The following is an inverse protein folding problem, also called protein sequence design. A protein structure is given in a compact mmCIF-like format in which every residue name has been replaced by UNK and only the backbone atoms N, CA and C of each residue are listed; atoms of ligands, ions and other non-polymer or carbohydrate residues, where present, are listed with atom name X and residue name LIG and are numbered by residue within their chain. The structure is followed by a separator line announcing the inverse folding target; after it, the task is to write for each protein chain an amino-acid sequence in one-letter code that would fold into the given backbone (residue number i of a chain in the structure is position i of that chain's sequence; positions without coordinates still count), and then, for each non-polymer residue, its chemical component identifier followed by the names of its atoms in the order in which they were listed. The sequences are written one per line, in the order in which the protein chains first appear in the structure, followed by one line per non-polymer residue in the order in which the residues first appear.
data_IF_887319518020
#
_entry.id   IF_887319518020
#
_cell.length_a   1.000
_cell.length_b   1.000
_cell.length_c   1.000
_cell.angle_alpha   90.00
_cell.angle_beta   90.00
_cell.angle_gamma   90.00
#
_symmetry.space_group_name_H-M   'P 1'
#
loop_
_entity.id
_entity.type
_entity.pdbx_description
1 polymer ?
#
# COMPACT_ATOMS: atom_id res chain seq x y z
N UNK A 1 -30.40 14.07 8.84
CA UNK A 1 -29.89 13.09 7.79
C UNK A 1 -28.33 14.05 8.09
N UNK A 2 -27.45 12.99 8.16
CA UNK A 2 -25.45 13.37 8.17
C UNK A 2 -25.60 13.34 6.17
N UNK A 3 -24.92 14.09 5.80
CA UNK A 3 -24.37 14.32 4.82
C UNK A 3 -23.52 13.55 4.30
N UNK A 4 -23.61 12.26 3.22
CA UNK A 4 -23.11 11.51 2.64
C UNK A 4 -21.83 12.05 1.81
N UNK A 5 -21.23 11.49 1.57
CA UNK A 5 -19.76 11.93 1.11
C UNK A 5 -18.72 10.62 0.83
N UNK A 6 -18.68 10.51 -0.99
CA UNK A 6 -18.35 9.55 -1.32
C UNK A 6 -16.71 10.07 -1.85
N UNK A 7 -15.78 9.30 -1.42
CA UNK A 7 -14.53 9.57 -2.32
C UNK A 7 -14.02 8.14 -2.68
N UNK A 8 -12.90 8.66 -3.89
CA UNK A 8 -12.11 7.54 -4.30
C UNK A 8 -10.41 8.02 -4.64
N UNK A 9 -9.41 6.92 -3.70
CA UNK A 9 -8.25 6.92 -3.69
C UNK A 9 -7.39 6.58 -4.44
N UNK A 10 -6.90 6.97 -5.04
CA UNK A 10 -5.75 6.33 -5.99
C UNK A 10 -4.62 6.25 -5.21
N UNK A 11 -3.95 5.13 -5.29
CA UNK A 11 -2.87 4.51 -4.38
C UNK A 11 -2.21 3.75 -4.45
N UNK A 12 -1.01 3.63 -4.53
CA UNK A 12 0.17 2.50 -4.79
C UNK A 12 0.46 2.33 -3.03
N UNK A 13 0.77 0.23 -3.41
CA UNK A 13 1.68 -0.01 -2.29
C UNK A 13 2.90 0.65 -1.77
N UNK A 14 3.79 0.76 -2.71
CA UNK A 14 5.05 1.27 -2.82
C UNK A 14 5.71 2.84 -2.54
N UNK A 15 3.77 3.28 -2.58
CA UNK A 15 4.53 5.17 -2.86
C UNK A 15 3.93 5.18 -0.76
N UNK A 16 5.25 6.35 -0.57
CA UNK A 16 5.25 6.17 0.72
C UNK A 16 4.64 7.48 1.38
N UNK A 17 4.18 8.09 0.38
CA UNK A 17 2.77 9.65 0.39
C UNK A 17 1.35 9.17 0.28
N UNK A 18 1.61 7.80 -0.06
CA UNK A 18 0.26 7.45 -0.19
C UNK A 18 -0.04 6.61 1.02
N UNK A 19 0.89 6.27 1.77
CA UNK A 19 0.55 5.89 3.56
C UNK A 19 0.59 7.02 4.70
N UNK A 20 1.59 8.20 4.25
CA UNK A 20 1.13 9.34 4.97
C UNK A 20 0.07 9.63 4.79
N UNK A 21 -0.53 9.94 3.34
CA UNK A 21 -1.70 10.44 2.95
C UNK A 21 -2.66 9.75 3.47
N UNK A 22 -2.89 8.57 3.23
CA UNK A 22 -3.90 7.48 4.38
C UNK A 22 -4.14 7.80 5.51
N UNK A 23 -2.77 7.78 6.38
CA UNK A 23 -3.17 8.57 7.97
C UNK A 23 -3.56 9.93 8.25
N UNK A 24 -3.43 10.51 7.39
CA UNK A 24 -4.18 11.89 7.69
C UNK A 24 -5.11 11.74 7.16
N UNK A 25 -5.55 11.13 6.20
CA UNK A 25 -6.63 10.83 5.52
C UNK A 25 -8.50 10.31 6.46
N UNK A 26 -7.65 9.57 7.35
CA UNK A 26 -8.59 8.69 8.27
C UNK A 26 -8.75 9.58 9.41
N UNK A 27 -7.55 10.60 9.72
CA UNK A 27 -7.40 11.91 10.98
C UNK A 27 -8.49 12.68 10.67
N UNK A 28 -8.80 13.11 9.63
CA UNK A 28 -9.82 13.82 8.82
C UNK A 28 -11.07 13.21 8.77
N UNK A 29 -11.54 12.42 8.23
CA UNK A 29 -12.55 11.39 8.61
C UNK A 29 -12.89 11.25 9.94
N UNK A 30 -11.89 10.93 10.99
CA UNK A 30 -12.42 10.87 12.16
C UNK A 30 -12.89 12.35 12.63
N UNK A 31 -12.34 13.37 12.58
CA UNK A 31 -12.72 14.86 12.85
C UNK A 31 -14.27 15.13 11.88
N UNK A 32 -14.55 14.96 11.29
CA UNK A 32 -15.93 15.26 10.80
C UNK A 32 -17.28 14.39 10.80
N UNK A 33 -16.77 12.99 11.41
CA UNK A 33 -17.63 12.12 11.70
C UNK A 33 -19.32 12.34 12.49
N UNK A 34 -19.49 13.26 12.99
CA UNK A 34 -20.17 14.17 13.74
C UNK A 34 -21.95 14.18 12.36
N UNK A 35 -20.83 15.10 11.23
CA UNK A 35 -22.60 15.46 10.74
C UNK A 35 -21.74 14.95 9.14
N UNK A 36 -20.57 14.33 8.95
CA UNK A 36 -20.67 13.90 7.57
C UNK A 36 -20.27 12.31 7.80
N UNK A 37 -20.88 11.15 6.84
CA UNK A 37 -20.23 10.05 6.54
C UNK A 37 -19.75 10.20 5.04
N UNK A 38 -18.04 9.67 6.34
CA UNK A 38 -17.34 9.45 4.67
C UNK A 38 -17.45 7.91 4.22
N UNK A 39 -17.52 7.67 2.85
CA UNK A 39 -17.60 5.92 2.37
C UNK A 39 -16.39 6.44 1.13
N UNK A 40 -15.33 5.55 1.64
CA UNK A 40 -14.23 5.80 0.19
C UNK A 40 -13.88 4.39 0.31
N UNK A 41 -13.37 4.41 -1.25
CA UNK A 41 -12.59 3.31 -1.64
C UNK A 41 -11.43 3.53 -2.42
N UNK A 42 -10.51 2.61 -2.34
CA UNK A 42 -8.88 2.94 -3.17
C UNK A 42 -9.01 1.66 -4.38
N UNK A 43 -8.73 2.65 -5.58
CA UNK A 43 -8.27 2.78 -6.83
C UNK A 43 -7.26 2.16 -7.01
N UNK A 44 -6.64 1.41 -7.69
CA UNK A 44 -5.63 1.25 -8.22
C UNK A 44 -4.74 1.94 -8.57
N UNK A 45 -3.51 2.09 -9.01
CA UNK A 45 -2.44 2.67 -9.05
C UNK A 45 -1.03 2.56 -9.43
N UNK A 46 -0.29 1.72 -10.47
CA UNK A 46 1.03 1.63 -10.22
C UNK A 46 1.81 2.58 -10.90
N UNK A 47 2.78 3.23 -9.70
CA UNK A 47 4.07 4.27 -9.82
C UNK A 47 4.93 3.84 -10.89
N UNK A 48 5.10 2.70 -10.97
CA UNK A 48 6.03 1.89 -11.92
C UNK A 48 4.91 0.56 -12.21
N UNK A 49 4.25 0.46 -13.68
CA UNK A 49 3.74 -0.43 -14.23
C UNK A 49 4.93 -1.65 -15.13
N UNK A 50 6.17 -1.09 -15.00
CA UNK A 50 6.80 -2.15 -15.80
C UNK A 50 8.50 -2.54 -14.68
N UNK A 51 7.89 -2.44 -13.55
CA UNK A 51 8.65 -3.37 -12.62
C UNK A 51 8.57 -4.47 -12.65
N UNK A 52 9.80 -5.72 -13.01
CA UNK A 52 9.35 -6.92 -12.84
C UNK A 52 8.72 -7.51 -12.23
N UNK A 53 7.95 -8.80 -12.38
CA UNK A 53 7.19 -9.48 -11.66
C UNK A 53 8.46 -10.42 -11.11
N UNK A 54 8.11 -10.82 -9.33
CA UNK A 54 8.71 -11.97 -8.97
C UNK A 54 10.26 -11.72 -8.50
N UNK A 55 10.80 -10.47 -9.45
CA UNK A 55 12.28 -10.29 -8.88
C UNK A 55 12.01 -9.09 -8.28
N UNK A 56 12.10 -9.14 -6.96
CA UNK A 56 12.52 -7.62 -6.08
C UNK A 56 13.79 -7.24 -5.81
N UNK A 57 13.83 -5.93 -5.62
CA UNK A 57 15.72 -5.95 -5.35
C UNK A 57 15.89 -4.70 -4.71
N UNK A 58 16.73 -4.24 -3.47
CA UNK A 58 16.29 -3.34 -2.64
C UNK A 58 16.26 -1.92 -3.38
N UNK A 59 14.67 -0.99 -2.37
CA UNK A 59 14.06 -0.32 -2.96
C UNK A 59 15.62 1.08 -2.78
N UNK A 60 16.22 1.28 -2.18
CA UNK A 60 17.84 2.36 -2.24
C UNK A 60 18.50 2.62 -3.48
N UNK A 61 18.47 1.29 -3.89
CA UNK A 61 19.13 0.96 -5.47
C UNK A 61 17.95 1.46 -6.42
N UNK A 62 17.03 1.08 -6.58
CA UNK A 62 16.02 1.91 -7.24
C UNK A 62 16.05 3.42 -7.12
N UNK A 63 15.78 3.96 -5.95
CA UNK A 63 15.99 5.35 -5.39
C UNK A 63 17.09 5.99 -5.90
N UNK A 64 18.24 5.15 -6.12
CA UNK A 64 19.38 6.01 -6.24
C UNK A 64 19.91 5.63 -7.74
N UNK A 65 19.04 4.89 -8.93
CA UNK A 65 18.82 4.65 -10.38
C UNK A 65 18.19 5.80 -10.83
N UNK A 66 16.76 5.72 -9.75
CA UNK A 66 15.73 6.70 -10.35
C UNK A 66 16.14 8.20 -10.41
N UNK A 67 16.82 8.92 -8.93
CA UNK A 67 16.87 10.13 -8.47
C UNK A 67 18.72 10.36 -8.95
N UNK A 68 19.12 9.94 -9.48
CA UNK A 68 20.69 10.46 -9.99
C UNK A 68 21.91 10.22 -9.02
N UNK A 69 21.84 9.06 -8.11
CA UNK A 69 22.66 8.58 -7.41
C UNK A 69 22.26 8.60 -5.44
N UNK A 70 23.39 7.62 -5.29
CA UNK A 70 23.12 7.43 -3.61
C UNK A 70 23.02 8.50 -2.65
N UNK A 71 23.75 9.73 -2.65
CA UNK A 71 23.08 10.74 -1.52
C UNK A 71 22.38 11.53 -2.28
N UNK A 72 21.82 11.46 -3.10
CA UNK A 72 20.08 12.18 -3.81
C UNK A 72 19.01 11.18 -3.12
N UNK A 73 19.46 9.76 -3.31
CA UNK A 73 18.37 8.68 -2.86
C UNK A 73 18.27 8.87 -1.28
N UNK A 74 19.40 8.67 -0.55
CA UNK A 74 19.25 8.82 0.76
C UNK A 74 19.05 10.44 1.60
N UNK A 75 18.98 11.20 0.70
CA UNK A 75 18.18 12.57 1.32
C UNK A 75 16.57 12.51 0.78
N UNK A 76 16.53 12.24 -0.02
CA UNK A 76 14.75 11.87 -0.13
C UNK A 76 14.09 11.10 0.48
N UNK A 77 15.07 9.67 0.94
CA UNK A 77 14.07 8.74 1.95
C UNK A 77 14.46 9.27 3.07
N UNK A 78 15.49 10.17 3.27
CA UNK A 78 15.70 10.77 4.96
C UNK A 78 14.47 11.60 5.30
N UNK A 79 14.28 12.34 4.05
CA UNK A 79 12.86 13.39 4.44
C UNK A 79 11.60 12.81 4.37
N UNK A 80 11.37 11.56 3.44
CA UNK A 80 9.90 11.28 3.74
C UNK A 80 10.20 10.60 4.70
N UNK A 81 10.71 10.03 5.39
CA UNK A 81 10.99 8.69 6.41
C UNK A 81 10.63 9.73 7.51
N UNK A 82 11.38 11.19 7.27
CA UNK A 82 11.24 12.11 8.91
C UNK A 82 9.66 12.82 8.89
N UNK A 83 8.62 12.35 7.41
CA UNK A 83 7.31 13.20 7.47
C UNK A 83 6.91 12.31 7.99
N UNK A 84 7.09 11.00 7.59
CA UNK A 84 6.21 9.46 8.28
C UNK A 84 6.49 9.33 9.73
N UNK A 85 7.62 9.72 9.75
CA UNK A 85 7.16 9.63 11.73
C UNK A 85 6.99 10.81 12.54
N UNK A 86 6.46 11.86 11.84
CA UNK A 86 5.30 12.82 12.28
C UNK A 86 4.30 12.45 11.67
N UNK A 87 3.51 11.42 11.44
CA UNK A 87 2.26 10.69 11.37
C UNK A 87 2.27 9.68 12.39
N UNK A 88 3.18 9.24 12.73
CA UNK A 88 3.45 7.70 13.43
C UNK A 88 3.68 6.48 12.91
N UNK A 89 4.35 7.04 12.01
CA UNK A 89 4.68 5.84 11.24
C UNK A 89 6.32 5.39 10.68
N UNK A 90 6.75 4.31 11.18
CA UNK A 90 8.49 3.99 11.31
C UNK A 90 8.44 2.94 9.89
N UNK A 91 8.98 3.95 9.45
CA UNK A 91 9.45 3.72 7.74
C UNK A 91 10.75 2.88 7.76
N UNK A 92 10.98 1.53 7.09
CA UNK A 92 12.21 0.49 7.44
C UNK A 92 12.65 0.57 5.42
N UNK A 93 12.90 1.38 5.24
CA UNK A 93 13.09 1.60 3.76
C UNK A 93 14.22 1.02 3.26
N UNK A 94 15.27 0.79 4.77
CA UNK A 94 16.75 -0.51 4.42
C UNK A 94 16.43 -1.20 4.40
N UNK A 95 15.16 -2.07 4.39
CA UNK A 95 14.79 -3.27 3.91
C UNK A 95 13.76 -3.44 3.01
N UNK A 96 12.96 -2.04 2.59
CA UNK A 96 12.00 -2.17 1.58
C UNK A 96 12.66 -2.64 0.16
N UNK A 97 11.57 -3.16 -0.02
CA UNK A 97 11.63 -4.08 -1.63
C UNK A 97 11.23 -3.95 -2.84
N UNK A 98 11.86 -2.80 -4.01
CA UNK A 98 10.93 -2.63 -5.31
C UNK A 98 10.45 -3.78 -5.57
N UNK A 99 8.92 -3.72 -5.47
CA UNK A 99 8.87 -5.27 -6.45
C UNK A 99 7.69 -4.17 -7.61
N UNK A 100 6.39 -5.70 -8.62
CA UNK A 100 5.59 -5.05 -8.69
C UNK A 100 4.55 -5.17 -8.19
N UNK A 101 3.26 -4.05 -8.05
CA UNK A 101 2.28 -4.15 -7.20
C UNK A 101 0.99 -4.46 -8.01
N UNK A 102 1.06 -5.09 -9.26
CA UNK A 102 0.00 -5.90 -10.02
C UNK A 102 -0.46 -6.84 -8.97
N UNK A 103 -0.16 -7.72 -8.59
CA UNK A 103 -1.09 -8.69 -8.18
C UNK A 103 -1.58 -7.98 -5.87
N UNK A 104 -0.63 -7.43 -5.63
CA UNK A 104 -0.84 -6.23 -4.60
C UNK A 104 -2.30 -5.95 -4.60
N UNK A 105 -2.72 -5.25 -5.51
CA UNK A 105 -3.48 -4.44 -6.73
C UNK A 105 -5.10 -5.45 -6.68
N UNK A 106 -4.72 -6.89 -7.55
CA UNK A 106 -5.69 -7.58 -7.28
C UNK A 106 -6.10 -8.17 -6.34
N UNK A 107 -5.38 -8.07 -5.39
CA UNK A 107 -5.94 -8.54 -4.10
C UNK A 107 -6.14 -6.94 -3.53
N UNK A 108 -6.30 -6.13 -3.44
CA UNK A 108 -7.21 -4.82 -2.86
C UNK A 108 -8.34 -4.67 -3.80
N UNK A 109 -8.83 -5.18 -5.44
CA UNK A 109 -9.72 -5.35 -5.79
C UNK A 109 -10.59 -6.52 -5.43
N UNK A 110 -9.98 -7.59 -5.09
CA UNK A 110 -10.82 -9.15 -4.85
C UNK A 110 -11.91 -8.40 -3.23
N UNK A 111 -10.38 -7.55 -2.17
CA UNK A 111 -11.62 -6.90 -0.68
C UNK A 111 -12.32 -6.10 -1.39
N UNK A 112 -12.58 -5.46 -2.28
CA UNK A 112 -13.87 -4.76 -2.70
C UNK A 112 -15.16 -4.92 -2.23
N UNK A 113 -15.72 -4.32 -1.32
CA UNK A 113 -16.97 -4.24 -1.51
C UNK A 113 -17.04 -5.71 0.22
N UNK A 114 -16.43 -6.21 0.27
CA UNK A 114 -16.18 -7.24 1.47
C UNK A 114 -16.01 -6.72 3.08
N UNK A 115 -15.59 -5.25 3.26
CA UNK A 115 -15.34 -4.31 4.39
C UNK A 115 -14.01 -4.90 4.75
N UNK A 116 -13.11 -5.72 4.18
CA UNK A 116 -11.63 -6.06 4.67
C UNK A 116 -10.66 -4.64 3.79
N UNK A 117 -10.91 -4.42 2.76
CA UNK A 117 -10.37 -3.45 1.86
C UNK A 117 -9.50 -2.29 2.39
N UNK A 118 -10.12 -1.43 3.46
CA UNK A 118 -8.83 -0.58 4.17
C UNK A 118 -8.05 -1.31 4.93
N UNK A 119 -8.79 -2.31 5.88
CA UNK A 119 -7.83 -2.96 6.49
C UNK A 119 -6.40 -3.56 5.61
N UNK A 120 -6.80 -4.41 4.78
CA UNK A 120 -5.83 -4.78 3.90
C UNK A 120 -5.01 -4.03 3.37
N UNK A 121 -5.40 -2.91 2.76
CA UNK A 121 -4.86 -1.32 2.35
C UNK A 121 -3.78 -1.17 3.57
N UNK A 122 -4.04 -1.17 4.80
CA UNK A 122 -3.40 -0.95 6.02
C UNK A 122 -2.11 -1.94 6.11
N UNK A 123 -2.04 -2.82 6.48
CA UNK A 123 -1.90 -4.43 6.15
C UNK A 123 -0.36 -4.27 5.03
N UNK A 124 -1.03 -4.45 3.75
CA UNK A 124 -0.09 -4.28 2.85
C UNK A 124 1.38 -3.04 2.94
N UNK A 125 0.77 -1.76 3.30
CA UNK A 125 1.52 -0.91 3.66
C UNK A 125 2.57 -1.32 4.81
N UNK A 126 1.98 -1.68 5.57
CA UNK A 126 3.38 -2.12 6.75
C UNK A 126 3.83 -3.35 6.39
N UNK A 127 3.28 -4.64 5.75
CA UNK A 127 3.99 -5.28 4.74
C UNK A 127 5.55 -4.63 4.47
N UNK A 128 4.88 -3.74 3.25
CA UNK A 128 6.19 -3.11 2.70
C UNK A 128 7.15 -2.13 3.20
N UNK A 129 6.13 -1.19 3.76
CA UNK A 129 7.30 -0.01 4.99
C UNK A 129 7.78 -0.45 6.07
N UNK A 130 7.11 -1.48 7.09
CA UNK A 130 7.37 -1.56 7.99
C UNK A 130 8.62 -2.61 8.13
N UNK A 131 7.79 -3.98 7.32
CA UNK A 131 7.94 -5.30 7.94
C UNK A 131 9.12 -5.75 6.97
N UNK A 132 9.34 -4.99 5.94
CA UNK A 132 10.34 -5.36 4.58
C UNK A 132 9.75 -6.49 3.88
N UNK A 133 8.43 -6.89 3.38
CA UNK A 133 8.02 -7.88 2.99
C UNK A 133 8.22 -7.54 1.34
N UNK A 134 8.36 -8.67 0.62
CA UNK A 134 7.79 -8.51 -0.62
C UNK A 134 6.61 -8.54 -1.00
N UNK A 135 5.58 -7.39 -1.36
CA UNK A 135 4.50 -7.79 -1.85
C UNK A 135 4.17 -7.71 -3.42
N UNK A 136 5.17 -8.33 -4.57
CA UNK A 136 4.95 -8.84 -5.56
C UNK A 136 4.96 -10.53 -5.36
N UNK A 137 5.23 -10.85 -4.09
CA UNK A 137 4.88 -12.55 -3.77
C UNK A 137 3.61 -13.07 -3.69
N UNK A 138 2.73 -13.81 -4.19
CA UNK A 138 1.32 -14.18 -3.98
C UNK A 138 1.32 -14.45 -2.38
N UNK A 139 2.26 -15.51 -1.66
CA UNK A 139 2.06 -16.39 -0.71
C UNK A 139 2.50 -15.01 0.75
N UNK A 140 2.86 -14.07 0.38
CA UNK A 140 3.30 -12.76 1.46
C UNK A 140 1.97 -11.94 1.64
N UNK A 141 1.63 -12.28 0.28
CA UNK A 141 -0.26 -11.16 0.45
C UNK A 141 -1.13 -12.11 0.33
N UNK A 142 -1.42 -13.23 0.29
CA UNK A 142 -2.34 -14.16 1.22
C UNK A 142 -1.63 -14.25 2.06
N UNK A 143 -0.93 -14.41 2.94
CA UNK A 143 -0.59 -14.31 4.58
C UNK A 143 -1.29 -12.63 5.22
N UNK A 144 -1.20 -12.09 4.26
CA UNK A 144 -1.54 -10.39 4.67
C UNK A 144 -3.19 -10.19 4.76
N UNK A 145 -3.53 -10.83 3.80
CA UNK A 145 -5.30 -11.13 3.49
C UNK A 145 -5.65 -11.76 4.70
N UNK A 146 -5.00 -12.84 4.98
CA UNK A 146 -5.50 -13.51 6.70
C UNK A 146 -5.43 -12.92 7.58
N UNK A 147 -4.79 -12.15 7.71
CA UNK A 147 -4.70 -11.18 9.26
C UNK A 147 -5.58 -10.33 8.91
N UNK A 148 -6.14 -10.23 8.22
CA UNK A 148 -7.53 -9.15 7.99
C UNK A 148 -8.71 -9.78 7.49
N UNK A 149 -9.02 -11.01 7.71
CA UNK A 149 -10.21 -11.79 8.07
C UNK A 149 -10.22 -12.35 6.55
N UNK A 150 -9.80 -12.25 5.25
CA UNK A 150 -9.61 -12.88 3.78
C UNK A 150 -9.12 -14.00 3.93
N UNK A 151 -9.48 -15.72 4.17
CA UNK A 151 -8.77 -16.31 3.89
C UNK A 151 -7.78 -16.57 2.76
N UNK A 152 -6.83 -17.36 3.61
CA UNK A 152 -5.35 -17.26 2.45
C UNK A 152 -5.70 -18.41 1.82
N UNK A 153 -6.37 -19.06 1.66
CA UNK A 153 -6.48 -20.30 0.62
C UNK A 153 -7.55 -19.58 -0.85
N UNK A 154 -8.64 -18.21 -0.68
CA UNK A 154 -9.31 -17.91 -0.91
C UNK A 154 -8.56 -16.73 -1.99
N UNK A 155 -7.18 -16.15 -1.02
CA UNK A 155 -6.56 -15.08 -1.68
C UNK A 155 -5.52 -15.84 -2.82
N UNK A 156 -5.12 -16.67 -2.62
CA UNK A 156 -4.42 -17.36 -3.30
C UNK A 156 -4.46 -18.07 -4.46
N UNK A 157 -5.86 -18.61 -4.48
CA UNK A 157 -5.97 -18.80 -4.94
C UNK A 157 -6.76 -18.36 -6.56
N UNK A 158 -7.28 -17.03 -6.12
CA UNK A 158 -7.74 -15.60 -6.52
C UNK A 158 -6.21 -15.27 -7.34
N UNK A 159 -5.21 -15.15 -6.54
CA UNK A 159 -4.15 -14.58 -7.40
C UNK A 159 -3.17 -15.47 -8.42
N UNK A 160 -3.80 -16.74 -8.11
CA UNK A 160 -3.29 -17.66 -9.65
C UNK A 160 -4.11 -17.90 -10.44
N UNK A 161 -5.33 -17.37 -10.48
CA UNK A 161 -6.35 -17.13 -11.80
C UNK A 161 -5.94 -15.63 -12.21
N UNK A 162 -6.92 -15.61 -13.29
CA UNK A 162 -7.10 -14.32 -14.40
C UNK A 162 -8.11 -13.35 -13.98
N UNK A 163 -8.90 -13.95 -12.39
CA UNK A 163 -10.30 -13.22 -12.45
C UNK A 163 -9.32 -11.99 -11.75
N UNK A 164 -10.28 -10.49 -12.55
CA UNK A 164 -9.76 -9.42 -11.80
C UNK A 164 -8.33 -8.74 -12.89
N UNK A 165 -7.98 -9.64 -13.65
CA UNK A 165 -6.85 -9.31 -14.79
C UNK A 165 -7.29 -8.25 -16.10
#
# INVERSE_FOLDING_TARGET
MRTVLDVEIWSDIVCPWCYIGKVRFERAVAEVADDIEVRWVYRPYQLDPRAPAGAATPVVDAYAAKFGGPERAQQIIQHVTSVAAAEGIEFRMDRALRANTFLAHRLMWLAEGSGHQHALKTRLLRAYFEDGLDIGDPDVLARCADEVGIAADRARAFLDSDEGA
#
